data_IF_466893505343
#
_entry.id   IF_466893505343
#
_cell.length_a   1.000
_cell.length_b   1.000
_cell.length_c   1.000
_cell.angle_alpha   90.00
_cell.angle_beta   90.00
_cell.angle_gamma   90.00
#
_symmetry.space_group_name_H-M   'P 1'
#
loop_
_entity.id
_entity.type
_entity.pdbx_description
1 polymer ?
#
# COMPACT_ATOMS: atom_id res chain seq x y z
N UNK A 1 20.32 -7.26 18.05
CA UNK A 1 18.72 -7.75 18.18
C UNK A 1 18.16 -7.78 16.60
N UNK A 2 18.02 -8.65 16.27
CA UNK A 2 17.60 -8.28 15.04
C UNK A 2 15.89 -8.27 14.69
N UNK A 3 15.89 -6.84 13.77
CA UNK A 3 15.11 -6.89 13.64
C UNK A 3 13.78 -6.95 12.18
N UNK A 4 12.67 -7.38 12.64
CA UNK A 4 12.27 -8.04 11.86
C UNK A 4 10.52 -7.29 11.24
N UNK A 5 10.14 -7.51 10.52
CA UNK A 5 8.91 -6.71 9.78
C UNK A 5 8.00 -6.45 10.99
N UNK A 6 7.82 -7.21 12.08
CA UNK A 6 7.18 -6.78 13.36
C UNK A 6 7.60 -5.49 13.76
N UNK A 7 9.01 -5.01 13.96
CA UNK A 7 9.76 -3.81 14.03
C UNK A 7 9.89 -2.46 13.39
N UNK A 8 9.58 -2.88 12.08
CA UNK A 8 9.42 -1.63 11.41
C UNK A 8 8.36 -1.66 10.76
N UNK A 9 6.94 -2.55 10.29
CA UNK A 9 5.93 -2.60 9.72
C UNK A 9 5.19 -1.98 10.65
N UNK A 10 5.25 -1.32 11.72
CA UNK A 10 4.26 -0.71 12.82
C UNK A 10 4.67 0.40 12.44
N UNK A 11 5.96 1.21 12.11
CA UNK A 11 6.09 2.52 11.87
C UNK A 11 5.37 3.60 11.24
N UNK A 12 4.69 4.57 11.40
CA UNK A 12 4.08 5.11 11.13
C UNK A 12 3.93 5.83 9.92
N UNK A 13 5.98 5.82 10.01
CA UNK A 13 6.46 6.41 8.49
C UNK A 13 5.93 6.29 7.10
N UNK A 14 5.85 4.74 7.63
CA UNK A 14 5.52 4.22 6.10
C UNK A 14 3.85 4.88 5.41
N UNK A 15 3.52 5.55 5.88
CA UNK A 15 2.63 6.18 5.68
C UNK A 15 2.99 7.31 4.79
N UNK A 16 4.47 7.77 4.66
CA UNK A 16 4.72 8.93 3.89
C UNK A 16 4.92 8.07 2.38
N UNK A 17 5.09 6.90 2.37
CA UNK A 17 5.28 5.81 1.12
C UNK A 17 4.19 5.74 0.84
N UNK A 18 2.98 5.69 0.99
CA UNK A 18 1.19 5.14 0.41
C UNK A 18 1.19 5.66 -0.93
N UNK A 19 0.99 6.68 -1.01
CA UNK A 19 0.90 7.53 -2.06
C UNK A 19 1.39 6.64 -3.11
N UNK A 20 3.28 6.49 -3.11
CA UNK A 20 3.93 5.92 -3.61
C UNK A 20 3.34 4.16 -4.23
N UNK A 21 3.19 3.69 -3.39
CA UNK A 21 2.33 2.45 -3.50
C UNK A 21 1.48 2.45 -4.45
N UNK A 22 0.35 3.14 -3.81
CA UNK A 22 -0.21 3.54 -4.79
C UNK A 22 -0.23 3.60 -6.05
N UNK A 23 0.29 4.75 -6.72
CA UNK A 23 0.81 5.11 -8.32
C UNK A 23 1.64 4.22 -8.70
N UNK A 24 2.31 3.22 -7.95
CA UNK A 24 2.94 1.94 -8.84
C UNK A 24 2.01 1.02 -9.08
N UNK A 25 1.10 0.75 -8.49
CA UNK A 25 0.06 -0.09 -8.34
C UNK A 25 -1.22 0.18 -9.88
N UNK A 26 -1.28 1.53 -9.84
CA UNK A 26 -2.28 2.22 -10.79
C UNK A 26 -1.33 2.39 -12.47
N UNK A 27 -0.20 2.46 -11.91
CA UNK A 27 0.85 2.32 -13.34
C UNK A 27 0.36 1.33 -14.07
N UNK A 28 0.01 0.45 -12.83
CA UNK A 28 -0.06 -1.18 -13.88
C UNK A 28 -1.21 -0.90 -15.07
N UNK A 29 -1.49 -0.86 -16.17
CA UNK A 29 -2.76 -0.84 -17.25
C UNK A 29 -3.79 -1.93 -16.84
N UNK A 30 -3.60 -3.07 -15.98
CA UNK A 30 -4.74 -3.95 -15.65
C UNK A 30 -5.49 -3.17 -14.34
N UNK A 31 -4.56 -3.47 -13.47
CA UNK A 31 -4.83 -2.41 -12.16
C UNK A 31 -5.44 -1.36 -12.06
N UNK A 32 -4.73 -0.27 -13.27
CA UNK A 32 -5.05 1.25 -13.17
C UNK A 32 -6.69 1.30 -13.80
N UNK A 33 -6.90 0.34 -14.81
CA UNK A 33 -8.44 -0.38 -15.02
C UNK A 33 -9.49 -0.67 -13.89
N UNK A 34 -9.19 -1.80 -13.82
CA UNK A 34 -9.52 -2.50 -12.41
C UNK A 34 -10.23 -1.94 -11.51
N UNK A 35 -9.16 -0.45 -11.27
CA UNK A 35 -9.47 0.63 -10.18
C UNK A 35 -10.38 1.28 -10.70
N UNK A 36 -9.96 1.92 -12.00
CA UNK A 36 -11.23 3.16 -12.57
C UNK A 36 -12.06 2.38 -12.50
N UNK A 37 -12.63 1.38 -13.26
CA UNK A 37 -13.92 1.29 -13.40
C UNK A 37 -15.04 0.57 -11.99
N UNK A 38 -13.94 0.09 -10.83
CA UNK A 38 -14.92 -0.42 -9.73
C UNK A 38 -14.52 0.83 -8.48
N UNK A 39 -13.62 1.94 -8.40
CA UNK A 39 -13.78 2.74 -7.61
C UNK A 39 -13.38 4.01 -7.60
N UNK A 40 -14.42 4.74 -8.76
CA UNK A 40 -14.25 5.86 -9.53
C UNK A 40 -14.29 7.56 -8.74
N UNK A 41 -14.49 7.24 -6.88
CA UNK A 41 -14.49 8.33 -6.17
C UNK A 41 -13.94 8.85 -5.16
N UNK A 42 -13.23 9.73 -4.91
CA UNK A 42 -12.24 10.14 -4.36
C UNK A 42 -12.09 9.20 -2.91
N UNK A 43 -13.29 9.48 -2.16
CA UNK A 43 -13.99 8.69 -0.93
C UNK A 43 -13.35 7.41 -0.97
N UNK A 44 -13.91 6.48 -1.74
CA UNK A 44 -13.78 5.18 -2.53
C UNK A 44 -12.06 4.54 -2.55
N UNK A 45 -11.56 5.49 -2.99
CA UNK A 45 -9.93 5.71 -2.78
C UNK A 45 -9.36 5.64 -2.18
N UNK A 46 -9.74 6.17 -1.09
CA UNK A 46 -8.90 6.70 0.44
C UNK A 46 -9.68 5.62 0.82
N UNK A 47 -10.73 5.21 0.49
CA UNK A 47 -11.61 3.66 1.84
C UNK A 47 -10.27 2.60 0.96
N UNK A 48 -10.37 2.52 -0.15
CA UNK A 48 -9.39 1.32 -0.68
C UNK A 48 -7.88 1.56 0.10
N UNK A 49 -6.89 2.81 0.45
CA UNK A 49 -6.16 3.30 1.11
C UNK A 49 -6.28 1.91 2.34
N UNK A 50 -7.38 2.84 3.12
CA UNK A 50 -7.61 2.77 4.34
C UNK A 50 -7.77 0.79 4.49
N UNK A 51 -8.59 0.27 3.19
CA UNK A 51 -8.53 -1.37 3.21
C UNK A 51 -6.79 -1.80 2.79
N UNK A 52 -6.20 -1.28 2.31
CA UNK A 52 -4.80 -2.14 2.30
C UNK A 52 -3.93 -1.82 3.23
N UNK A 53 -3.50 -0.77 4.20
CA UNK A 53 -3.40 -0.65 5.15
C UNK A 53 -3.53 -1.56 6.33
N UNK A 54 -4.92 -1.41 6.67
CA UNK A 54 -5.74 -2.16 7.52
C UNK A 54 -5.28 -3.77 6.85
N UNK A 55 -5.50 -4.38 5.87
CA UNK A 55 -5.05 -5.60 5.78
C UNK A 55 -3.54 -6.02 5.88
N UNK A 56 -2.86 -5.24 5.64
CA UNK A 56 -1.38 -5.65 6.11
C UNK A 56 -1.08 -5.08 7.81
N UNK A 57 -1.84 -4.00 8.60
CA UNK A 57 -1.03 -4.38 9.19
C UNK A 57 -1.69 -5.43 10.12
N UNK A 58 -3.45 -6.58 9.71
CA UNK A 58 -3.72 -7.25 10.10
C UNK A 58 -2.86 -8.92 10.15
N UNK A 59 -2.48 -8.64 8.83
CA UNK A 59 -1.73 -9.72 8.41
C UNK A 59 -0.71 -9.65 9.11
N UNK A 60 0.29 -8.86 9.53
CA UNK A 60 1.24 -8.15 9.86
C UNK A 60 1.31 -8.68 11.68
N UNK A 61 0.18 -8.33 12.50
CA UNK A 61 0.36 -7.76 13.76
C UNK A 61 -1.01 -8.44 14.28
N UNK A 62 -1.94 -8.66 13.35
CA UNK A 62 -3.04 -9.23 14.30
C UNK A 62 -3.50 -10.41 14.44
N UNK A 63 -4.15 -10.81 14.83
CA UNK A 63 -5.31 -12.03 15.16
C UNK A 63 -5.08 -12.93 14.13
N UNK A 64 -5.32 -14.51 14.39
CA UNK A 64 -5.89 -15.11 13.02
C UNK A 64 -7.14 -15.16 13.16
N UNK A 65 -8.34 -14.38 13.92
CA UNK A 65 -9.55 -14.32 13.37
C UNK A 65 -9.08 -12.61 12.61
N UNK A 66 -8.52 -11.57 12.97
CA UNK A 66 -8.42 -10.24 12.25
C UNK A 66 -7.88 -10.60 11.06
N UNK A 67 -6.75 -11.66 10.73
CA UNK A 67 -6.46 -12.22 9.75
C UNK A 67 -7.43 -12.89 8.71
N UNK A 68 -8.26 -13.35 9.10
CA UNK A 68 -9.78 -14.23 8.69
C UNK A 68 -10.58 -12.90 8.25
N UNK A 69 -10.65 -12.49 8.77
CA UNK A 69 -11.82 -11.73 8.71
C UNK A 69 -11.42 -10.03 7.86
N UNK A 70 -10.24 -9.81 7.39
CA UNK A 70 -9.50 -8.87 6.15
C UNK A 70 -9.73 -9.62 5.08
N UNK A 71 -9.20 -10.72 5.59
CA UNK A 71 -9.18 -11.66 4.08
C UNK A 71 -10.46 -11.74 3.29
N UNK A 72 -11.46 -12.16 4.29
CA UNK A 72 -12.68 -12.02 3.81
C UNK A 72 -13.51 -10.98 3.05
N UNK A 73 -12.97 -9.81 3.87
CA UNK A 73 -13.23 -8.46 3.03
C UNK A 73 -12.94 -8.07 2.30
N UNK A 74 -11.39 -8.35 1.55
CA UNK A 74 -11.33 -8.04 0.63
C UNK A 74 -11.09 -8.81 -0.59
N UNK A 75 -11.60 -10.17 -0.26
CA UNK A 75 -12.01 -11.21 -1.29
C UNK A 75 -13.32 -10.94 -1.77
N UNK A 76 -14.21 -10.46 -1.05
CA UNK A 76 -15.37 -9.78 -1.38
C UNK A 76 -15.64 -8.69 -1.88
N UNK A 77 -14.46 -7.56 -1.80
CA UNK A 77 -14.20 -6.27 -2.58
C UNK A 77 -13.67 -6.78 -3.89
N UNK A 78 -12.91 -7.93 -4.30
CA UNK A 78 -12.43 -8.30 -5.77
C UNK A 78 -13.41 -8.90 -6.05
N UNK A 79 -14.37 -9.94 -5.50
CA UNK A 79 -15.05 -10.68 -6.42
C UNK A 79 -15.61 -9.68 -7.74
N UNK A 80 -16.19 -8.65 -7.67
CA UNK A 80 -16.78 -7.94 -8.82
C UNK A 80 -15.47 -7.30 -9.73
N UNK A 81 -14.53 -6.92 -9.75
CA UNK A 81 -13.49 -6.80 -9.82
C UNK A 81 -12.39 -7.80 -10.92
N UNK A 82 -13.18 -7.53 -11.67
CA UNK A 82 -12.86 -8.67 -13.08
C UNK A 82 -13.48 -8.04 -14.49
N UNK A 83 -12.58 -8.14 -15.76
CA UNK A 83 -13.93 -7.60 -16.76
C UNK A 83 -12.71 -8.90 -18.00
N UNK A 84 -13.55 -9.94 -18.96
CA UNK A 84 -12.82 -10.14 -19.98
C UNK A 84 -11.91 -9.04 -20.82
N UNK A 85 -11.36 -9.90 -21.95
CA UNK A 85 -10.67 -8.99 -22.93
C UNK A 85 -11.67 -8.51 -23.86
N UNK A 86 -11.80 -7.39 -24.36
CA UNK A 86 -12.04 -6.73 -25.85
C UNK A 86 -11.43 -6.43 -26.78
N UNK A 87 -12.21 -5.95 -28.09
CA UNK A 87 -11.11 -5.65 -29.16
C UNK A 87 -9.91 -5.12 -28.96
N UNK A 88 -10.25 -4.00 -28.06
CA UNK A 88 -9.02 -3.06 -27.99
C UNK A 88 -8.18 -3.13 -26.94
N UNK A 89 -8.18 -3.58 -25.77
CA UNK A 89 -8.10 -3.81 -24.12
C UNK A 89 -7.79 -5.18 -23.73
N UNK A 90 -6.79 -5.45 -23.16
CA UNK A 90 -6.86 -6.64 -22.16
C UNK A 90 -7.85 -6.46 -21.05
N UNK A 91 -8.44 -7.69 -20.92
CA UNK A 91 -9.05 -7.82 -19.84
C UNK A 91 -8.34 -7.40 -18.18
N UNK A 92 -8.73 -7.71 -17.20
CA UNK A 92 -8.34 -8.08 -15.84
C UNK A 92 -9.09 -8.98 -15.30
N UNK A 93 -8.30 -9.27 -13.68
CA UNK A 93 -8.89 -10.14 -12.81
C UNK A 93 -8.32 -9.62 -11.51
N UNK A 94 -8.81 -9.06 -10.54
CA UNK A 94 -8.15 -8.96 -9.19
C UNK A 94 -7.78 -10.44 -8.42
N UNK A 95 -8.13 -11.37 -9.19
CA UNK A 95 -7.71 -12.79 -8.71
C UNK A 95 -6.23 -13.03 -9.53
N UNK A 96 -6.15 -11.83 -10.41
CA UNK A 96 -4.89 -12.59 -11.22
C UNK A 96 -3.74 -12.59 -10.31
N UNK A 97 -2.58 -14.13 -10.45
CA UNK A 97 -1.61 -13.89 -9.37
C UNK A 97 -0.42 -13.16 -9.74
N UNK A 98 -0.47 -12.77 -10.98
CA UNK A 98 0.74 -11.76 -11.53
C UNK A 98 0.09 -10.11 -10.95
N UNK A 99 -0.84 -10.03 -11.44
CA UNK A 99 -1.22 -8.36 -10.26
C UNK A 99 -1.15 -8.50 -8.81
N UNK A 100 -1.37 -9.58 -7.95
CA UNK A 100 -0.96 -9.78 -7.23
C UNK A 100 0.28 -9.70 -6.58
N UNK A 101 1.36 -10.15 -7.22
CA UNK A 101 2.59 -10.25 -7.08
C UNK A 101 3.14 -8.58 -7.52
N UNK A 102 2.86 -7.79 -8.55
CA UNK A 102 2.85 -6.55 -8.51
C UNK A 102 2.20 -5.52 -7.43
N UNK A 103 1.03 -5.88 -6.46
CA UNK A 103 0.54 -5.19 -5.60
C UNK A 103 1.26 -5.55 -4.71
N UNK A 104 1.80 -6.76 -4.35
CA UNK A 104 2.70 -6.97 -2.77
C UNK A 104 4.18 -6.35 -3.19
N UNK A 105 4.55 -6.62 -3.87
CA UNK A 105 5.87 -5.94 -4.78
C UNK A 105 5.98 -4.35 -4.48
N UNK A 106 4.99 -3.82 -4.98
CA UNK A 106 4.56 -2.13 -4.99
C UNK A 106 4.84 -1.69 -3.48
N UNK A 107 4.67 -2.69 -2.65
CA UNK A 107 3.90 -2.46 -1.07
C UNK A 107 5.57 -2.98 -0.10
N UNK A 108 6.19 -3.85 -0.50
CA UNK A 108 7.74 -4.45 -0.13
C UNK A 108 8.96 -3.38 -0.11
N UNK A 109 8.78 -3.27 -2.03
CA UNK A 109 9.71 -1.84 -2.38
C UNK A 109 10.06 -0.74 -2.17
N UNK A 110 8.46 -0.04 -1.40
CA UNK A 110 8.00 0.94 -0.80
C UNK A 110 8.54 0.80 0.68
N UNK A 111 8.04 0.12 1.48
CA UNK A 111 8.37 0.00 2.57
C UNK A 111 10.01 -0.05 2.94
N UNK A 112 11.16 -0.94 2.27
CA UNK A 112 12.63 -1.33 1.95
C UNK A 112 13.00 0.84 1.79
N UNK A 113 12.49 1.04 0.97
CA UNK A 113 12.67 2.44 0.68
C UNK A 113 12.38 3.50 1.57
N UNK A 114 11.14 3.47 2.41
CA UNK A 114 11.55 4.56 3.22
C UNK A 114 11.73 4.10 4.57
N UNK A 115 12.05 3.17 5.21
CA UNK A 115 12.78 2.25 6.11
C UNK A 115 14.17 2.97 5.90
N UNK A 116 14.94 2.42 4.88
CA UNK A 116 15.95 2.76 5.04
C UNK A 116 16.32 4.28 4.63
N UNK A 117 15.73 5.52 4.22
CA UNK A 117 16.61 7.30 4.05
C UNK A 117 15.57 6.76 5.57
N UNK A 118 15.08 6.62 6.70
CA UNK A 118 15.05 6.88 7.62
C UNK A 118 15.87 6.82 8.62
N UNK A 119 16.02 4.97 8.51
CA UNK A 119 17.21 4.26 9.18
C UNK A 119 18.33 3.72 8.90
N UNK A 120 18.65 4.26 8.06
CA UNK A 120 19.87 3.49 7.30
C UNK A 120 19.78 2.76 6.45
N UNK A 121 20.59 1.87 5.63
CA UNK A 121 20.50 0.92 4.70
C UNK A 121 20.24 -1.26 6.36
N UNK A 122 19.60 -1.79 5.60
CA UNK A 122 18.99 -2.77 6.67
C UNK A 122 20.43 -3.52 6.40
N UNK A 123 21.04 -4.19 7.53
CA UNK A 123 21.08 -5.12 7.47
C UNK A 123 20.71 -6.51 7.07
N UNK A 124 21.91 -7.47 6.44
CA UNK A 124 20.96 -8.68 5.18
C UNK A 124 19.80 -9.38 6.25
N UNK A 125 20.55 -9.70 7.45
CA UNK A 125 19.07 -10.43 8.13
C UNK A 125 18.13 -9.78 8.29
N UNK A 126 17.97 -8.43 8.84
CA UNK A 126 16.68 -7.52 9.00
C UNK A 126 15.75 -7.22 7.60
N UNK A 127 16.87 -7.51 6.45
CA UNK A 127 16.04 -7.24 5.14
C UNK A 127 15.89 -8.21 4.54
N UNK A 128 16.14 -9.82 4.85
CA UNK A 128 15.80 -10.94 4.59
C UNK A 128 14.50 -11.92 5.67
N UNK A 129 14.61 -11.21 6.79
CA UNK A 129 13.12 -11.15 7.64
C UNK A 129 12.25 -10.24 6.81
N UNK A 130 12.26 -9.20 6.42
CA UNK A 130 11.40 -8.42 6.03
C UNK A 130 10.75 -8.38 4.95
N UNK A 131 11.68 -9.45 4.25
CA UNK A 131 11.01 -9.72 2.53
C UNK A 131 10.62 -11.27 2.77
N UNK A 132 10.48 -11.89 3.57
CA UNK A 132 9.47 -13.50 3.74
C UNK A 132 8.65 -12.95 4.75
N UNK A 133 8.48 -11.44 5.37
CA UNK A 133 7.19 -10.83 6.11
C UNK A 133 6.32 -10.28 5.12
N UNK A 134 6.65 -9.93 4.11
CA UNK A 134 6.18 -9.72 2.85
C UNK A 134 5.09 -10.52 1.98
N UNK A 135 6.34 -11.89 1.97
CA UNK A 135 6.03 -12.71 1.09
C UNK A 135 4.51 -13.37 1.58
N UNK A 136 4.78 -13.22 2.57
CA UNK A 136 3.10 -13.91 3.70
C UNK A 136 2.27 -12.75 3.62
N UNK A 137 2.13 -11.36 3.03
CA UNK A 137 1.15 -10.65 2.59
C UNK A 137 0.51 -11.13 1.79
N UNK A 138 1.72 -11.56 0.43
CA UNK A 138 0.82 -12.21 -0.44
C UNK A 138 -0.06 -13.70 -0.65
N UNK A 139 0.22 -14.35 0.03
CA UNK A 139 0.07 -15.76 0.24
C UNK A 139 -1.83 -15.38 0.93
N UNK A 140 -1.94 -14.58 1.91
CA UNK A 140 -2.86 -14.62 2.77
C UNK A 140 -4.11 -13.55 1.83
N UNK A 141 -3.39 -13.26 0.65
CA UNK A 141 -4.46 -12.88 -0.34
C UNK A 141 -4.90 -13.59 -1.71
N UNK A 142 -4.26 -15.00 -1.35
CA UNK A 142 -4.36 -15.80 -2.80
C UNK A 142 -3.33 -16.23 -3.36
N UNK A 143 -1.91 -15.64 -3.15
CA UNK A 143 -0.75 -15.13 -4.30
C UNK A 143 -0.36 -16.50 -4.03
N UNK A 144 -0.05 -17.39 -5.02
CA UNK A 144 0.66 -18.83 -4.82
C UNK A 144 2.34 -18.80 -4.50
N UNK A 145 2.87 -19.29 -3.01
CA UNK A 145 4.28 -19.31 -2.43
C UNK A 145 5.13 -18.94 -3.04
N UNK A 146 5.05 -19.68 -4.75
CA UNK A 146 6.34 -20.24 -5.59
C UNK A 146 5.95 -19.07 -6.68
N UNK A 147 5.07 -17.98 -6.54
CA UNK A 147 5.39 -16.97 -7.64
C UNK A 147 5.75 -15.72 -7.07
N UNK A 148 6.02 -15.59 -5.54
CA UNK A 148 7.07 -14.86 -4.89
C UNK A 148 8.56 -15.34 -4.90
N UNK A 149 8.91 -13.66 -6.19
CA UNK A 149 11.01 -13.94 -6.13
C UNK A 149 11.44 -14.73 -4.22
N UNK A 150 12.41 -15.95 -5.15
CA UNK A 150 13.27 -16.53 -4.26
C UNK A 150 13.90 -15.83 -3.24
N UNK A 151 14.69 -15.26 -3.50
CA UNK A 151 15.14 -14.38 -2.63
C UNK A 151 15.49 -12.70 -3.08
N UNK A 152 15.94 -11.74 -2.21
CA UNK A 152 15.78 -10.73 -2.66
C UNK A 152 16.41 -10.22 -4.17
N UNK A 153 17.51 -10.87 -4.54
CA UNK A 153 18.11 -10.79 -6.00
C UNK A 153 17.34 -10.85 -6.97
N UNK A 154 16.45 -12.17 -7.30
CA UNK A 154 15.53 -12.45 -7.71
C UNK A 154 14.27 -11.25 -7.85
N UNK A 155 13.90 -11.03 -6.67
CA UNK A 155 13.03 -9.75 -6.57
C UNK A 155 13.60 -8.54 -7.16
N UNK A 156 14.76 -8.02 -7.04
CA UNK A 156 15.80 -6.69 -8.13
C UNK A 156 15.67 -7.19 -9.54
N UNK A 157 15.83 -8.18 -9.37
CA UNK A 157 15.31 -8.46 -11.45
C UNK A 157 13.95 -8.52 -11.87
N UNK A 158 13.01 -8.97 -11.00
CA UNK A 158 11.65 -9.07 -11.30
C UNK A 158 11.56 -7.36 -11.05
N UNK A 159 11.30 -6.54 -10.31
CA UNK A 159 11.44 -5.29 -10.06
C UNK A 159 11.78 -4.27 -11.19
N UNK A 160 13.11 -4.65 -11.56
CA UNK A 160 14.11 -3.75 -12.88
C UNK A 160 13.31 -3.40 -13.98
N UNK A 161 13.36 -5.04 -14.42
CA UNK A 161 12.28 -5.44 -15.96
C UNK A 161 10.70 -4.80 -15.73
N UNK A 162 10.10 -4.62 -14.22
CA UNK A 162 8.64 -4.15 -14.72
C UNK A 162 9.20 -2.49 -14.60
N UNK A 163 9.82 -2.05 -13.66
CA UNK A 163 10.28 -0.85 -13.76
C UNK A 163 10.48 0.08 -14.60
N UNK A 164 11.44 -0.90 -15.49
CA UNK A 164 11.61 -0.18 -17.46
C UNK A 164 10.60 0.05 -17.80
N UNK A 165 9.25 -1.14 -18.41
CA UNK A 165 8.78 -0.95 -18.80
C UNK A 165 7.03 -0.09 -18.33
N UNK A 166 6.69 -0.04 -17.78
CA UNK A 166 5.86 0.24 -16.36
C UNK A 166 5.33 1.85 -17.01
N UNK A 167 4.32 2.00 -17.72
CA UNK A 167 3.95 3.30 -18.08
C UNK A 167 2.35 3.21 -17.75
N UNK A 168 2.00 4.21 -16.83
CA UNK A 168 0.75 4.73 -16.48
C UNK A 168 0.05 5.16 -17.32
N UNK A 169 -1.04 4.12 -17.97
CA UNK A 169 -2.29 4.79 -18.55
C UNK A 169 -3.41 5.85 -17.88
N UNK A 170 -3.99 6.18 -19.28
CA UNK A 170 -5.14 7.22 -18.29
C UNK A 170 -6.25 6.91 -17.51
N UNK A 171 -6.52 5.30 -17.45
CA UNK A 171 -7.58 5.24 -16.37
C UNK A 171 -6.69 5.02 -14.60
N UNK A 172 -5.53 5.04 -15.10
CA UNK A 172 -4.96 4.94 -13.97
C UNK A 172 -4.34 6.40 -13.33
N UNK A 173 -3.95 7.21 -14.33
CA UNK A 173 -3.35 8.35 -14.37
C UNK A 173 -4.94 9.25 -13.65
N UNK A 174 -6.10 9.01 -14.46
CA UNK A 174 -6.75 10.03 -13.66
C UNK A 174 -7.16 9.40 -12.68
N UNK A 175 -7.33 8.26 -12.10
CA UNK A 175 -7.74 7.74 -10.47
C UNK A 175 -6.60 8.00 -9.81
N UNK A 176 -4.82 8.00 -10.44
CA UNK A 176 -4.09 8.65 -9.00
C UNK A 176 -4.37 10.11 -8.97
N UNK A 177 -4.42 10.68 -9.86
CA UNK A 177 -4.77 12.11 -9.84
C UNK A 177 -5.74 12.50 -8.79
N UNK A 178 -6.92 11.69 -9.15
CA UNK A 178 -8.28 11.76 -8.23
C UNK A 178 -7.62 11.78 -6.79
N UNK A 179 -7.15 10.58 -6.51
CA UNK A 179 -6.00 10.52 -4.90
C UNK A 179 -5.70 11.65 -4.88
N UNK A 180 -4.45 12.34 -5.12
CA UNK A 180 -3.60 13.44 -5.44
C UNK A 180 -4.11 14.58 -4.78
N UNK A 181 -5.58 14.69 -5.60
CA UNK A 181 -6.01 16.25 -6.08
C UNK A 181 -7.75 16.13 -5.94
N UNK A 182 -7.79 15.71 -4.38
CA UNK A 182 -9.43 15.26 -4.48
C UNK A 182 -10.31 16.72 -4.06
N UNK A 183 -11.42 16.74 -4.85
CA UNK A 183 -12.07 18.36 -4.91
C UNK A 183 -13.03 17.92 -4.44
N UNK A 184 -13.92 16.97 -3.63
CA UNK A 184 -14.49 17.02 -2.39
C UNK A 184 -14.29 16.04 -1.58
N UNK A 185 -13.64 17.19 -0.37
CA UNK A 185 -12.99 16.08 1.05
C UNK A 185 -12.99 17.54 2.27
N UNK A 186 -13.64 16.31 3.63
CA UNK A 186 -12.80 17.47 4.60
C UNK A 186 -11.56 18.34 4.23
N UNK A 187 -12.24 19.55 5.12
CA UNK A 187 -11.47 20.75 4.97
C UNK A 187 -9.75 20.61 5.78
N UNK A 188 -9.62 19.63 6.34
CA UNK A 188 -8.37 18.68 7.17
C UNK A 188 -7.88 18.22 6.32
N UNK A 189 -8.10 17.50 5.08
CA UNK A 189 -7.69 17.07 3.88
C UNK A 189 -6.72 17.66 3.16
N UNK A 190 -7.10 19.22 3.05
CA UNK A 190 -6.33 19.70 2.28
C UNK A 190 -5.29 20.77 2.99
N UNK A 191 -5.07 19.96 4.60
CA UNK A 191 -3.68 20.23 4.90
C UNK A 191 -2.66 19.16 4.65
N UNK A 192 -3.34 17.90 4.83
CA UNK A 192 -2.62 16.55 4.82
C UNK A 192 -2.35 16.03 3.14
N UNK A 193 -3.02 16.20 2.23
CA UNK A 193 -2.99 16.23 1.38
C UNK A 193 -1.09 17.14 0.07
N UNK A 194 -1.07 18.36 0.69
CA UNK A 194 0.04 18.60 0.18
C UNK A 194 1.59 18.41 0.05
N UNK A 195 1.85 17.90 1.76
CA UNK A 195 2.85 17.18 1.66
C UNK A 195 2.80 15.68 1.62
N UNK A 196 1.87 15.35 1.53
CA UNK A 196 1.48 13.73 1.12
C UNK A 196 2.16 13.69 -0.65
N UNK A 197 1.40 14.46 -0.83
CA UNK A 197 1.61 14.80 -2.41
C UNK A 197 3.39 14.27 -2.73
N UNK A 198 3.50 15.55 -2.68
CA UNK A 198 5.26 16.16 -2.04
C UNK A 198 6.37 15.02 -2.14
N UNK A 199 5.58 14.41 -1.13
CA UNK A 199 6.30 13.15 -0.82
C UNK A 199 6.35 12.11 -1.70
N UNK A 200 4.95 11.81 -2.21
CA UNK A 200 4.58 10.62 -3.19
C UNK A 200 5.24 10.95 -4.53
N UNK A 201 5.27 12.35 -4.82
CA UNK A 201 6.05 13.01 -6.19
C UNK A 201 7.78 12.30 -5.99
N UNK A 202 8.17 12.96 -4.67
CA UNK A 202 9.68 12.77 -4.37
C UNK A 202 10.32 11.11 -4.30
N UNK A 203 9.48 9.98 -3.92
CA UNK A 203 9.63 8.71 -4.44
C UNK A 203 9.84 8.25 -5.18
N UNK A 204 8.88 8.77 -6.40
CA UNK A 204 8.15 7.85 -7.27
C UNK A 204 9.31 8.14 -8.45
N UNK A 205 9.51 6.89 -9.56
CA UNK A 205 10.57 7.55 -10.36
C UNK A 205 10.34 8.65 -11.61
N UNK A 206 11.36 8.61 -11.75
CA UNK A 206 11.22 10.19 -12.99
C UNK A 206 9.53 9.78 -14.15
N UNK A 207 9.96 8.81 -14.73
CA UNK A 207 8.96 8.00 -15.51
C UNK A 207 7.52 8.68 -14.96
N UNK A 208 6.81 7.80 -14.00
CA UNK A 208 5.86 7.81 -13.65
C UNK A 208 5.57 9.13 -12.95
N UNK A 209 6.34 9.79 -12.48
CA UNK A 209 6.28 11.58 -12.42
C UNK A 209 5.64 11.77 -13.41
N UNK A 210 5.91 11.72 -13.94
CA UNK A 210 5.56 12.50 -15.76
C UNK A 210 4.41 11.65 -15.97
N UNK A 211 4.35 10.50 -16.12
CA UNK A 211 2.56 10.05 -16.52
C UNK A 211 1.92 10.40 -15.64
N UNK A 212 2.12 10.52 -14.22
CA UNK A 212 0.84 11.09 -13.09
C UNK A 212 0.81 12.75 -13.26
N UNK A 213 1.91 13.70 -14.25
CA UNK A 213 1.65 15.04 -14.32
C UNK A 213 1.94 15.87 -12.84
N UNK A 214 3.29 14.83 -12.58
CA UNK A 214 3.73 15.65 -11.28
C UNK A 214 4.80 16.01 -11.37
N UNK A 215 4.93 17.75 -11.37
CA UNK A 215 5.84 18.67 -11.58
C UNK A 215 7.13 18.29 -10.60
N UNK A 216 8.32 18.15 -11.04
CA UNK A 216 9.34 18.12 -10.27
C UNK A 216 10.72 18.89 -10.76
N UNK A 217 11.53 19.36 -10.14
CA UNK A 217 12.80 20.33 -10.71
C UNK A 217 13.75 19.93 -9.09
N UNK A 218 14.77 21.00 -9.84
CA UNK A 218 15.86 20.82 -8.69
C UNK A 218 15.63 21.09 -7.22
N UNK A 219 14.91 22.48 -7.15
CA UNK A 219 14.59 23.04 -5.95
C UNK A 219 13.58 21.94 -5.25
N UNK A 220 12.44 21.61 -6.04
CA UNK A 220 11.38 20.24 -5.49
C UNK A 220 13.01 19.43 -4.71
N UNK A 221 13.55 18.44 -5.51
CA UNK A 221 14.81 17.27 -5.19
C UNK A 221 15.84 17.53 -3.76
N UNK A 222 16.11 19.58 -3.24
CA UNK A 222 16.84 19.65 -2.73
C UNK A 222 16.15 19.65 -1.27
N UNK A 223 14.58 20.36 -1.69
CA UNK A 223 13.58 20.01 -0.60
C UNK A 223 13.24 19.14 0.12
N UNK A 224 13.40 17.91 -0.98
CA UNK A 224 12.66 16.12 -0.46
C UNK A 224 13.93 15.92 0.34
N UNK A 225 15.04 16.23 -0.22
CA UNK A 225 16.12 15.69 0.24
C UNK A 225 16.54 15.89 1.79
N UNK A 226 16.41 17.62 2.21
CA UNK A 226 16.12 18.62 3.14
C UNK A 226 15.31 17.49 3.77
N UNK A 227 14.27 17.07 4.16
CA UNK A 227 13.11 16.60 4.06
C UNK A 227 13.10 15.49 4.87
N UNK A 228 13.77 14.44 3.78
CA UNK A 228 14.24 13.10 4.54
C UNK A 228 15.57 13.44 5.79
N UNK A 229 16.35 14.35 5.57
CA UNK A 229 17.23 14.31 6.16
C UNK A 229 17.18 14.77 7.47
N UNK A 230 16.09 15.49 7.78
CA UNK A 230 14.98 15.91 8.98
C UNK A 230 14.31 14.62 9.77
N UNK A 231 13.80 14.11 8.56
CA UNK A 231 13.03 12.68 9.46
C UNK A 231 13.88 11.91 9.47
N UNK A 232 14.75 11.66 8.73
CA UNK A 232 15.61 10.67 9.35
C UNK A 232 16.33 10.93 11.06
N UNK A 233 16.36 11.77 11.15
CA UNK A 233 17.34 12.63 12.61
C UNK A 233 15.75 12.30 13.39
N UNK A 234 14.67 13.03 13.12
CA UNK A 234 13.46 13.52 14.64
C UNK A 234 12.57 12.18 14.26
N UNK A 235 11.95 11.58 13.57
CA UNK A 235 11.34 10.45 13.40
C UNK A 235 11.46 8.98 14.46
N UNK A 236 12.86 8.72 13.99
CA UNK A 236 13.38 7.65 15.24
C UNK A 236 13.34 8.21 17.06
N UNK A 237 13.56 9.16 16.82
CA UNK A 237 13.38 9.83 18.82
C UNK A 237 12.33 10.20 19.41
N UNK A 238 11.05 10.06 18.19
CA UNK A 238 9.61 10.33 18.85
C UNK A 238 9.42 8.85 19.69
N UNK A 239 8.17 8.81 20.78
CA UNK A 239 7.84 7.99 21.27
C UNK A 239 7.31 6.73 20.96
N UNK A 240 7.41 5.23 20.92
CA UNK A 240 6.99 4.76 20.51
C UNK A 240 5.31 4.60 20.42
N UNK A 241 4.99 5.47 21.08
CA UNK A 241 3.59 5.42 21.35
C UNK A 241 2.67 6.10 19.55
N UNK A 242 3.89 7.26 19.32
CA UNK A 242 3.44 8.02 18.24
C UNK A 242 3.67 7.32 17.20
N UNK A 243 5.08 6.71 16.92
CA UNK A 243 5.23 5.79 15.79
C UNK A 243 4.23 4.87 15.37
N UNK A 244 3.80 4.13 16.46
CA UNK A 244 2.81 3.28 16.35
C UNK A 244 1.23 3.34 16.08
N UNK A 245 1.32 4.45 16.58
CA UNK A 245 0.11 5.06 16.92
C UNK A 245 -1.13 4.76 15.57
N UNK A 246 -0.50 4.67 14.13
CA UNK A 246 -1.65 4.06 13.13
C UNK A 246 -1.84 2.70 13.06
N UNK A 247 -0.86 2.16 12.66
CA UNK A 247 -1.05 0.33 13.07
C UNK A 247 -2.29 0.07 14.74
N UNK A 248 -2.02 0.82 15.77
CA UNK A 248 -2.74 0.65 16.88
C UNK A 248 -4.56 0.91 16.56
N UNK A 249 -4.65 2.21 15.63
CA UNK A 249 -5.71 2.93 14.83
C UNK A 249 -6.28 1.49 14.59
N UNK A 250 -5.82 0.96 12.86
CA UNK A 250 -6.19 0.10 11.99
C UNK A 250 -6.71 -0.95 13.09
N UNK A 251 -6.08 -1.76 13.87
CA UNK A 251 -6.31 -2.99 14.65
C UNK A 251 -7.95 -2.30 15.08
N UNK A 252 -7.52 -1.70 16.38
CA UNK A 252 -8.30 -0.99 17.38
C UNK A 252 -9.81 -1.20 16.07
N UNK A 253 -10.29 -0.55 15.17
CA UNK A 253 -11.32 -0.38 14.38
C UNK A 253 -11.46 -1.85 14.23
N UNK A 254 -10.57 -2.72 13.53
CA UNK A 254 -11.30 -4.12 13.12
C UNK A 254 -11.76 -4.67 14.36
N UNK A 255 -11.08 -4.29 15.61
CA UNK A 255 -11.36 -4.92 16.97
C UNK A 255 -13.23 -4.38 17.32
N UNK A 256 -13.28 -3.52 16.64
CA UNK A 256 -14.83 -2.57 16.57
C UNK A 256 -15.85 -3.33 16.02
N UNK A 257 -15.45 -3.57 14.52
CA UNK A 257 -16.33 -3.81 13.30
C UNK A 257 -16.23 -5.85 14.31
N UNK A 258 -15.24 -6.62 14.38
CA UNK A 258 -15.62 -7.87 14.66
C UNK A 258 -16.46 -8.01 15.82
N UNK A 259 -16.53 -6.93 16.91
CA UNK A 259 -17.88 -6.80 18.09
C UNK A 259 -18.88 -6.79 17.45
N UNK A 260 -18.96 -5.67 17.03
CA UNK A 260 -20.13 -5.47 16.16
C UNK A 260 -21.06 -6.41 15.16
N UNK A 261 -20.18 -7.31 14.42
CA UNK A 261 -20.67 -8.19 13.66
C UNK A 261 -21.01 -9.78 14.45
N UNK A 262 -20.43 -9.53 16.17
CA UNK A 262 -20.87 -10.64 17.11
C UNK A 262 -22.02 -10.37 17.55
N UNK A 263 -22.59 -9.07 17.50
CA UNK A 263 -24.16 -8.86 18.85
C UNK A 263 -25.55 -9.18 18.19
N UNK A 264 -25.31 -9.08 16.19
CA UNK A 264 -26.47 -9.87 15.76
C UNK A 264 -26.40 -11.30 16.19
N UNK A 265 -25.61 -11.75 15.93
CA UNK A 265 -25.46 -13.49 16.19
C UNK A 265 -26.28 -13.84 17.41
N UNK A 266 -25.80 -13.13 18.64
CA UNK A 266 -25.98 -13.59 19.54
C UNK A 266 -27.51 -13.43 19.83
N UNK A 267 -28.27 -12.31 19.67
CA UNK A 267 -29.85 -11.91 19.64
C UNK A 267 -30.44 -12.81 19.27
N UNK A 268 -29.81 -13.53 17.84
CA UNK A 268 -30.86 -14.80 17.21
C UNK A 268 -30.74 -16.15 17.92
N UNK A 269 -29.64 -16.37 18.89
CA UNK A 269 -29.22 -17.45 19.38
C UNK A 269 -29.87 -17.17 20.76
N UNK A 270 -30.59 -16.14 21.49
CA UNK A 270 -30.88 -16.11 22.39
C UNK A 270 -32.44 -15.52 22.44
N UNK A 271 -33.47 -15.92 21.30
CA UNK A 271 -34.63 -16.52 21.14
C UNK A 271 -35.20 -17.76 21.23
N UNK A 272 -36.28 -18.13 22.22
CA UNK A 272 -36.35 -19.39 22.62
C UNK A 272 -37.44 -19.63 21.28
#
# INVERSE_FOLDING_TARGET
MVRRMADYGAEGILLAGAGRALLLQLADPAVGRGVHEHSTYAGRTINRLMGTLTYVYAVVYGTEEQVKAVRRKVNRAHVPVRRGDNDTTPGYNAYDPQLQLWVVATLYDTAVTIIEKIYGPLDDESADAMYRDYARIGTVLQLPPGLWPEDRAAFRRYWDGRIATLRAEDEGVLVGRGLLYPKHTALWYRVIIPPARFLTAGFLPEQLRKDFGLPWNERRQRRFDRTLRVLAVVYPKLPRAIRHWFKDYCLSELDKELRENREPVRRRASLP
#
